data_IF_864205379582
#
_entry.id   IF_864205379582
#
_cell.length_a   1.000
_cell.length_b   1.000
_cell.length_c   1.000
_cell.angle_alpha   90.00
_cell.angle_beta   90.00
_cell.angle_gamma   90.00
#
_symmetry.space_group_name_H-M   'P 1'
#
loop_
_entity.id
_entity.type
_entity.pdbx_description
1 polymer ?
#
# COMPACT_ATOMS: atom_id res chain seq x y z
N UNK A 1 4.94 25.34 28.28
CA UNK A 1 5.66 24.28 27.20
C UNK A 1 4.57 23.60 25.92
N UNK A 2 4.92 23.72 24.87
CA UNK A 2 3.71 23.03 24.05
C UNK A 2 4.35 21.84 23.96
N UNK A 3 3.67 20.60 23.73
CA UNK A 3 4.43 19.81 23.44
C UNK A 3 5.07 20.17 21.94
N UNK A 4 6.57 19.09 22.09
CA UNK A 4 6.80 18.85 20.92
C UNK A 4 5.65 17.53 19.74
N UNK A 5 5.23 17.86 18.89
CA UNK A 5 4.62 16.76 18.63
C UNK A 5 5.48 16.31 17.46
N UNK A 6 6.69 15.00 18.06
CA UNK A 6 6.85 14.56 17.20
C UNK A 6 6.51 13.22 16.47
N UNK A 7 6.17 13.71 15.10
CA UNK A 7 5.10 12.84 14.45
C UNK A 7 6.12 11.64 13.79
N UNK A 8 5.50 10.13 14.38
CA UNK A 8 5.26 9.38 14.35
C UNK A 8 5.34 8.71 12.56
N UNK A 9 6.30 8.60 12.20
CA UNK A 9 6.32 8.26 10.83
C UNK A 9 6.16 6.41 10.61
N UNK A 10 4.86 6.31 9.84
CA UNK A 10 4.77 5.20 9.82
C UNK A 10 5.16 4.35 8.35
N UNK A 11 5.64 3.74 8.19
CA UNK A 11 6.27 2.70 6.98
C UNK A 11 6.04 1.20 6.93
N UNK A 12 4.90 0.58 6.04
CA UNK A 12 4.16 -0.33 5.34
C UNK A 12 5.16 -0.95 4.18
N UNK A 13 5.31 -2.23 4.29
CA UNK A 13 5.60 -2.97 3.66
C UNK A 13 5.19 -4.03 3.25
N UNK A 14 4.86 -4.26 1.89
CA UNK A 14 3.49 -5.45 1.52
C UNK A 14 4.53 -6.31 1.46
N UNK A 15 3.84 -7.88 1.97
CA UNK A 15 3.94 -8.98 1.59
C UNK A 15 2.97 -10.16 0.58
N UNK A 16 3.26 -10.12 -0.33
CA UNK A 16 2.14 -10.64 -0.87
C UNK A 16 1.53 -12.01 -0.83
N UNK A 17 2.53 -12.99 0.37
CA UNK A 17 2.27 -14.05 0.82
C UNK A 17 1.28 -13.84 2.11
N UNK A 18 0.94 -12.57 2.80
CA UNK A 18 -0.11 -12.54 3.81
C UNK A 18 -1.38 -12.54 3.09
N UNK A 19 -1.21 -12.15 1.85
CA UNK A 19 -2.87 -12.30 1.47
C UNK A 19 -2.84 -13.56 0.54
N UNK A 20 -2.50 -14.23 0.69
CA UNK A 20 -2.46 -15.59 0.39
C UNK A 20 -3.18 -16.63 1.48
N UNK A 21 -4.39 -16.44 1.21
CA UNK A 21 -5.24 -17.28 2.55
C UNK A 21 -5.43 -18.72 2.28
N UNK A 22 -4.94 -19.07 0.94
CA UNK A 22 -5.52 -20.51 1.01
C UNK A 22 -4.61 -21.05 -0.36
N UNK A 23 -3.72 -21.89 -0.51
CA UNK A 23 -3.47 -22.76 -2.03
C UNK A 23 -4.25 -22.41 -2.97
N UNK A 24 -5.55 -22.46 -3.00
CA UNK A 24 -6.33 -22.11 -4.07
C UNK A 24 -7.46 -20.89 -4.15
N UNK A 25 -6.92 -19.38 -3.31
CA UNK A 25 -7.20 -18.36 -3.55
C UNK A 25 -6.45 -17.66 -5.25
N UNK A 26 -7.59 -17.63 -5.88
CA UNK A 26 -7.60 -16.88 -7.08
C UNK A 26 -6.36 -15.65 -7.31
N UNK A 27 -5.67 -15.45 -8.12
CA UNK A 27 -4.81 -15.01 -8.18
C UNK A 27 -5.49 -13.11 -8.19
N UNK A 28 -6.89 -13.03 -8.74
CA UNK A 28 -7.49 -11.86 -8.56
C UNK A 28 -7.91 -11.42 -7.78
N UNK A 29 -8.36 -12.53 -6.40
CA UNK A 29 -8.42 -12.31 -4.97
C UNK A 29 -7.33 -11.63 -4.23
N UNK A 30 -6.52 -12.28 -4.57
CA UNK A 30 -4.80 -11.91 -4.03
C UNK A 30 -4.66 -10.58 -3.97
N UNK A 31 -4.76 -10.09 -5.33
CA UNK A 31 -4.85 -8.62 -6.01
C UNK A 31 -5.64 -7.68 -4.99
N UNK A 32 -7.03 -8.21 -5.56
CA UNK A 32 -8.04 -7.66 -4.59
C UNK A 32 -7.65 -7.39 -3.48
N UNK A 33 -7.34 -8.06 -2.33
CA UNK A 33 -7.24 -7.69 -0.96
C UNK A 33 -5.52 -7.04 -0.88
N UNK A 34 -4.98 -6.74 -1.47
CA UNK A 34 -3.98 -5.85 -1.50
C UNK A 34 -3.86 -4.87 -1.43
N UNK A 35 -4.51 -4.90 -2.48
CA UNK A 35 -5.24 -3.42 -2.93
C UNK A 35 -6.09 -2.56 -1.81
N UNK A 36 -7.02 -3.75 -1.57
CA UNK A 36 -8.02 -3.30 0.03
C UNK A 36 -6.77 -2.68 0.90
N UNK A 37 -5.51 -3.66 1.48
CA UNK A 37 -4.50 -3.09 2.52
C UNK A 37 -3.91 -1.92 2.12
N UNK A 38 -3.91 -1.64 1.06
CA UNK A 38 -2.77 -0.47 0.56
C UNK A 38 -4.08 0.55 1.61
N UNK A 39 -5.04 0.30 0.37
CA UNK A 39 -6.15 1.43 0.56
C UNK A 39 -6.20 2.04 2.19
N UNK A 40 -6.86 0.92 3.19
CA UNK A 40 -6.67 1.21 4.40
C UNK A 40 -5.63 1.73 4.60
N UNK A 41 -4.45 1.55 4.83
CA UNK A 41 -3.08 1.67 5.18
C UNK A 41 -2.67 3.26 5.09
N UNK A 42 -3.79 3.82 3.76
CA UNK A 42 -3.13 4.95 3.22
C UNK A 42 -4.35 5.98 3.91
N UNK A 43 -6.00 5.44 4.12
CA UNK A 43 -6.41 6.03 4.84
C UNK A 43 -6.35 6.58 6.38
N UNK A 44 -5.67 5.58 6.81
CA UNK A 44 -5.21 5.45 8.10
C UNK A 44 -4.20 6.33 8.41
N UNK A 45 -3.17 7.17 8.00
CA UNK A 45 -2.23 8.40 7.60
C UNK A 45 -1.25 7.56 7.61
N UNK A 46 -0.89 6.34 6.71
CA UNK A 46 0.58 5.41 6.74
C UNK A 46 1.23 6.59 6.09
N UNK A 47 2.63 6.98 6.04
CA UNK A 47 3.44 7.88 5.55
C UNK A 47 3.78 7.40 4.01
N UNK A 48 4.25 6.35 4.20
CA UNK A 48 4.96 5.57 3.25
C UNK A 48 4.49 4.27 2.56
N UNK A 49 4.47 3.26 1.48
CA UNK A 49 3.78 2.46 1.37
C UNK A 49 4.76 2.20 0.14
N UNK A 50 5.73 0.82 0.41
CA UNK A 50 6.54 0.01 -0.29
C UNK A 50 5.94 -1.24 -1.11
N UNK A 51 5.21 -1.37 -1.88
CA UNK A 51 5.04 -2.55 -2.95
C UNK A 51 5.93 -3.68 -3.11
N UNK A 52 5.76 -4.80 -2.33
CA UNK A 52 7.48 -5.86 -2.29
C UNK A 52 7.31 -7.19 -3.23
N UNK A 53 6.98 -6.97 -4.07
CA UNK A 53 6.58 -8.61 -4.76
C UNK A 53 7.77 -9.12 -5.33
N UNK A 54 8.64 -9.87 -5.23
CA UNK A 54 9.65 -10.48 -5.15
C UNK A 54 9.40 -11.45 -6.51
N UNK A 55 8.36 -12.39 -7.25
CA UNK A 55 8.12 -13.18 -7.54
C UNK A 55 7.01 -12.74 -9.06
N UNK A 56 6.80 -11.36 -8.97
CA UNK A 56 5.88 -10.81 -9.78
C UNK A 56 6.65 -10.34 -10.91
N UNK A 57 6.07 -10.61 -12.58
CA UNK A 57 6.53 -10.23 -13.42
C UNK A 57 6.59 -8.94 -13.62
N UNK A 58 7.24 -7.79 -14.28
CA UNK A 58 7.29 -6.28 -14.19
C UNK A 58 5.96 -5.94 -15.11
N UNK A 59 5.48 -6.40 -15.96
CA UNK A 59 3.90 -6.15 -16.22
C UNK A 59 2.89 -6.13 -15.16
N UNK A 60 2.91 -7.18 -14.56
CA UNK A 60 2.12 -7.61 -13.33
C UNK A 60 2.17 -6.57 -12.26
N UNK A 61 3.70 -6.37 -12.13
CA UNK A 61 4.20 -5.61 -11.03
C UNK A 61 3.30 -3.94 -11.20
N UNK A 62 3.50 -3.52 -12.52
CA UNK A 62 2.92 -2.42 -13.46
C UNK A 62 1.62 -2.45 -12.90
N UNK A 63 0.89 -3.07 -13.47
CA UNK A 63 -0.45 -2.98 -13.20
C UNK A 63 -0.80 -2.87 -11.69
N UNK A 64 -0.72 -3.84 -10.83
CA UNK A 64 -0.62 -3.91 -9.72
C UNK A 64 -0.18 -2.59 -8.78
N UNK A 65 0.97 -1.49 -9.38
CA UNK A 65 1.15 -0.56 -8.53
C UNK A 65 0.26 0.64 -9.23
N UNK A 66 0.07 0.85 -10.50
CA UNK A 66 -0.91 1.74 -10.96
C UNK A 66 -2.09 1.28 -9.92
N UNK A 67 -2.75 0.52 -9.60
CA UNK A 67 -3.78 0.42 -9.05
C UNK A 67 -4.11 0.75 -7.48
N UNK A 68 -2.37 0.85 -7.00
CA UNK A 68 -2.46 1.02 -5.17
C UNK A 68 -2.40 2.50 -5.55
N UNK A 69 -1.54 3.12 -6.90
CA UNK A 69 -1.60 4.60 -6.58
C UNK A 69 -3.53 4.71 -6.49
N UNK A 70 -3.60 4.92 -7.49
CA UNK A 70 -5.20 5.20 -7.71
C UNK A 70 -5.89 5.24 -6.15
N UNK A 71 -5.51 4.05 -5.24
CA UNK A 71 -6.39 4.06 -4.31
C UNK A 71 -5.85 4.47 -2.86
N UNK A 72 -4.48 5.12 -3.36
CA UNK A 72 -3.41 5.68 -2.25
C UNK A 72 -3.77 7.70 -2.27
N UNK A 73 -4.22 8.04 -3.38
CA UNK A 73 -3.76 9.24 -4.17
C UNK A 73 -5.07 10.05 -3.25
N UNK A 74 -5.94 9.69 -3.24
CA UNK A 74 -7.17 10.46 -2.30
C UNK A 74 -6.69 10.99 -1.01
N UNK A 75 -5.52 10.40 -0.01
CA UNK A 75 -5.35 10.39 1.28
C UNK A 75 -3.80 10.86 1.24
N UNK A 76 -3.26 11.40 -0.13
CA UNK A 76 -1.86 12.41 -0.07
C UNK A 76 -2.04 12.95 0.53
N UNK A 77 -1.19 12.97 2.16
CA UNK A 77 -0.77 14.78 2.59
C UNK A 77 -0.39 15.91 1.06
N UNK A 78 -0.98 17.03 1.03
CA UNK A 78 -0.30 17.81 0.15
C UNK A 78 0.88 18.15 0.45
N UNK A 79 2.18 17.82 -0.57
CA UNK A 79 3.58 18.18 -0.32
C UNK A 79 3.72 18.99 0.02
N UNK A 80 4.21 20.21 0.94
CA UNK A 80 4.26 21.24 1.49
C UNK A 80 5.08 21.44 0.46
N UNK A 81 4.61 22.41 -0.61
CA UNK A 81 6.11 22.60 -1.97
C UNK A 81 4.86 22.69 -3.67
N UNK A 82 4.62 23.50 -3.22
CA UNK A 82 3.56 24.27 -4.69
C UNK A 82 4.00 25.96 -3.87
#
# INVERSE_FOLDING_TARGET
MKPEKNPKFIYLISNRQAFRQSAEASESVTVRRQIEAIGLAASAGCDLIQIREKDLPAREMLALTRMAIEVARPHRSPCAGQ
#
